data_IF_313609647007
#
_entry.id   IF_313609647007
#
_cell.length_a   1.000
_cell.length_b   1.000
_cell.length_c   1.000
_cell.angle_alpha   90.00
_cell.angle_beta   90.00
_cell.angle_gamma   90.00
#
_symmetry.space_group_name_H-M   'P 1'
#
loop_
_entity.id
_entity.type
_entity.pdbx_description
1 polymer ?
#
# COMPACT_ATOMS: atom_id res chain seq x y z
N UNK A 1 -12.30 11.39 -31.78
CA UNK A 1 -10.52 11.27 -30.77
C UNK A 1 -10.22 9.33 -30.13
N UNK A 2 -9.66 9.22 -31.10
CA UNK A 2 -8.68 7.97 -30.61
C UNK A 2 -7.53 7.63 -29.64
N UNK A 3 -8.29 6.53 -28.84
CA UNK A 3 -7.14 5.96 -27.73
C UNK A 3 -6.46 4.78 -28.12
N UNK A 4 -5.61 4.45 -27.48
CA UNK A 4 -4.94 3.10 -27.30
C UNK A 4 -4.99 2.46 -26.51
N UNK A 5 -6.61 2.26 -26.02
CA UNK A 5 -7.04 1.69 -24.81
C UNK A 5 -8.07 0.79 -25.40
N UNK A 6 -8.18 -0.48 -24.54
CA UNK A 6 -9.43 -1.31 -25.04
C UNK A 6 -9.83 -2.39 -24.24
N UNK A 7 -10.53 -2.81 -23.91
CA UNK A 7 -10.90 -4.11 -23.22
C UNK A 7 -10.50 -4.90 -24.53
N UNK A 8 -9.64 -6.19 -23.30
CA UNK A 8 -9.86 -7.38 -24.01
C UNK A 8 -11.25 -8.12 -23.79
N UNK A 9 -11.04 -9.48 -24.70
CA UNK A 9 -11.93 -10.37 -25.32
C UNK A 9 -12.67 -11.32 -23.67
N UNK A 10 -11.69 -11.04 -22.79
CA UNK A 10 -12.21 -11.72 -21.15
C UNK A 10 -12.75 -10.51 -20.72
N UNK A 11 -13.27 -9.70 -20.99
CA UNK A 11 -13.87 -8.43 -20.74
C UNK A 11 -13.00 -7.84 -19.19
N UNK A 12 -12.31 -8.51 -18.33
CA UNK A 12 -11.85 -8.70 -16.95
C UNK A 12 -10.28 -7.57 -17.57
N UNK A 13 -9.75 -7.42 -18.46
CA UNK A 13 -8.52 -6.81 -18.60
C UNK A 13 -8.68 -6.04 -19.31
N UNK A 14 -8.30 -4.44 -18.79
CA UNK A 14 -7.55 -3.02 -19.80
C UNK A 14 -6.57 -3.44 -20.20
N UNK A 15 -6.68 -3.02 -21.29
CA UNK A 15 -4.95 -2.87 -22.17
C UNK A 15 -4.98 -1.16 -22.80
N UNK A 16 -3.97 -0.79 -22.26
CA UNK A 16 -3.40 0.56 -22.64
C UNK A 16 -1.99 0.99 -23.17
N UNK A 17 -2.05 1.55 -24.40
CA UNK A 17 -0.85 1.45 -24.85
C UNK A 17 0.65 2.34 -24.38
N UNK A 18 -0.09 3.62 -23.44
CA UNK A 18 0.99 3.94 -21.94
C UNK A 18 -0.52 4.78 -21.16
N UNK A 19 0.28 5.22 -19.76
CA UNK A 19 -0.73 5.75 -19.08
C UNK A 19 -1.15 7.27 -19.71
N UNK A 20 -1.04 7.57 -20.55
CA UNK A 20 -1.54 9.05 -21.26
C UNK A 20 -3.22 8.67 -21.71
N UNK A 21 -2.64 7.32 -22.62
CA UNK A 21 -3.62 6.74 -23.15
C UNK A 21 -4.90 6.41 -22.14
N UNK A 22 -4.35 5.39 -21.23
CA UNK A 22 -5.09 4.96 -20.20
C UNK A 22 -6.22 6.02 -19.32
N UNK A 23 -5.37 7.33 -19.15
CA UNK A 23 -6.33 8.79 -18.63
C UNK A 23 -7.20 9.14 -19.77
N UNK A 24 -6.98 9.20 -20.77
CA UNK A 24 -7.59 9.70 -21.92
C UNK A 24 -9.03 8.96 -21.70
N UNK A 25 -8.72 7.61 -21.63
CA UNK A 25 -9.83 6.42 -22.27
C UNK A 25 -10.54 6.54 -20.69
N UNK A 26 -9.73 6.88 -19.56
CA UNK A 26 -11.04 7.09 -18.12
C UNK A 26 -11.84 8.46 -18.21
N UNK A 27 -11.07 9.25 -18.58
CA UNK A 27 -11.59 10.88 -18.83
C UNK A 27 -13.02 10.71 -19.91
N UNK A 28 -13.01 9.84 -20.95
CA UNK A 28 -13.42 9.62 -21.72
C UNK A 28 -14.94 8.71 -21.19
N UNK A 29 -14.88 7.95 -20.73
CA UNK A 29 -15.68 6.85 -19.86
C UNK A 29 -16.40 8.11 -19.19
N UNK A 30 -15.46 8.35 -18.12
CA UNK A 30 -16.42 9.44 -17.17
C UNK A 30 -17.10 10.91 -17.34
N UNK A 31 -16.74 11.15 -19.01
CA UNK A 31 -17.80 12.10 -19.04
C UNK A 31 -18.97 11.83 -20.35
N UNK A 32 -18.99 9.80 -20.28
CA UNK A 32 -20.20 9.49 -21.10
C UNK A 32 -19.77 9.27 -22.46
N UNK A 33 -18.50 9.84 -22.95
CA UNK A 33 -18.29 9.60 -24.52
C UNK A 33 -17.82 8.14 -24.68
N UNK A 34 -17.83 7.15 -23.96
CA UNK A 34 -17.03 6.14 -23.98
C UNK A 34 -18.51 4.97 -22.97
N UNK A 35 -19.17 4.04 -23.57
CA UNK A 35 -20.07 3.43 -22.79
C UNK A 35 -19.18 2.07 -22.61
N UNK A 36 -19.44 1.65 -21.26
CA UNK A 36 -19.23 0.88 -20.77
C UNK A 36 -19.87 -0.25 -20.10
N UNK A 37 -20.16 -1.33 -20.04
CA UNK A 37 -21.16 -2.22 -19.51
C UNK A 37 -21.43 -2.13 -17.82
N UNK A 38 -22.38 -1.91 -17.75
CA UNK A 38 -22.66 -1.55 -16.33
C UNK A 38 -22.39 -2.65 -15.40
N UNK A 39 -21.47 -2.32 -14.51
CA UNK A 39 -20.75 -3.01 -13.49
C UNK A 39 -19.30 -3.32 -13.82
N UNK A 40 -18.40 -3.37 -15.18
CA UNK A 40 -17.82 -3.50 -15.25
C UNK A 40 -16.55 -3.08 -14.77
N UNK A 41 -16.10 -4.35 -13.92
CA UNK A 41 -14.63 -4.57 -13.28
C UNK A 41 -13.45 -4.69 -13.43
N UNK A 42 -13.08 -4.54 -13.93
CA UNK A 42 -11.55 -4.77 -14.34
C UNK A 42 -10.32 -5.33 -13.64
N UNK A 43 -10.39 -6.64 -13.71
CA UNK A 43 -9.30 -7.53 -12.49
C UNK A 43 -7.69 -7.07 -13.10
N UNK A 44 -7.62 -6.49 -14.44
CA UNK A 44 -6.48 -6.65 -14.24
C UNK A 44 -6.01 -4.90 -15.52
N UNK A 45 -4.76 -4.14 -15.19
CA UNK A 45 -4.83 -3.34 -16.26
C UNK A 45 -3.27 -3.60 -16.79
N UNK A 46 -3.09 -3.76 -18.03
CA UNK A 46 -2.01 -3.71 -19.09
C UNK A 46 -1.32 -2.48 -19.42
N UNK A 47 -0.40 -2.19 -19.11
CA UNK A 47 0.16 -0.68 -19.83
C UNK A 47 1.28 -1.29 -20.72
N UNK A 48 1.10 -1.52 -22.19
CA UNK A 48 1.84 -1.84 -22.97
C UNK A 48 3.61 -0.82 -22.65
N UNK A 49 3.86 0.55 -22.29
CA UNK A 49 5.05 1.31 -22.24
C UNK A 49 4.81 1.74 -21.06
N UNK A 50 5.79 1.52 -20.18
CA UNK A 50 5.72 2.95 -18.56
C UNK A 50 5.84 4.49 -19.54
N UNK A 51 6.68 4.78 -20.31
CA UNK A 51 7.00 5.84 -20.79
C UNK A 51 5.66 6.64 -20.59
N UNK A 52 5.90 8.23 -19.64
CA UNK A 52 4.86 8.95 -19.56
C UNK A 52 5.48 10.41 -19.11
N UNK A 53 5.09 11.31 -19.02
CA UNK A 53 5.06 12.58 -18.68
C UNK A 53 4.68 12.82 -16.91
N UNK A 54 3.72 12.11 -16.88
CA UNK A 54 2.87 12.10 -15.12
C UNK A 54 4.34 11.61 -14.14
N UNK A 55 3.89 12.09 -12.96
CA UNK A 55 4.24 12.30 -11.94
C UNK A 55 4.16 10.50 -10.79
N UNK A 56 4.67 10.17 -10.11
CA UNK A 56 4.15 8.76 -9.56
C UNK A 56 2.40 8.74 -8.67
N UNK A 57 2.27 10.41 -8.35
CA UNK A 57 1.27 10.40 -8.06
C UNK A 57 0.08 10.23 -8.57
N UNK A 58 0.22 11.10 -9.75
CA UNK A 58 -0.87 10.84 -11.20
C UNK A 58 -1.13 9.53 -11.20
N UNK A 59 -0.08 8.69 -11.63
CA UNK A 59 0.19 7.24 -11.83
C UNK A 59 -0.71 6.49 -10.58
N UNK A 60 -0.39 6.86 -9.52
CA UNK A 60 -1.38 6.45 -8.37
C UNK A 60 -2.59 6.54 -8.50
N UNK A 61 -2.96 7.50 -8.71
CA UNK A 61 -4.53 8.37 -8.53
C UNK A 61 -5.03 7.85 -9.98
N UNK A 62 -4.47 7.60 -10.93
CA UNK A 62 -4.93 7.15 -12.27
C UNK A 62 -5.42 5.57 -11.51
N UNK A 63 -4.36 4.89 -11.02
CA UNK A 63 -4.60 3.06 -11.32
C UNK A 63 -5.44 2.55 -9.83
N UNK A 64 -6.24 3.72 -9.44
CA UNK A 64 -6.84 3.77 -7.87
C UNK A 64 -8.40 4.19 -7.62
N UNK A 65 -8.19 4.44 -8.63
CA UNK A 65 -9.85 5.44 -8.90
C UNK A 65 -10.71 4.69 -9.90
N UNK A 66 -12.28 4.78 -9.87
CA UNK A 66 -13.07 4.65 -10.84
C UNK A 66 -13.14 3.03 -11.31
N UNK A 67 -12.85 3.00 -12.41
CA UNK A 67 -13.61 1.49 -12.54
C UNK A 67 -12.12 0.55 -12.99
N UNK A 68 -11.22 0.88 -12.31
CA UNK A 68 -9.56 0.30 -11.65
C UNK A 68 -9.75 -0.01 -10.27
N UNK A 69 -10.22 0.81 -9.36
CA UNK A 69 -10.19 0.19 -8.05
C UNK A 69 -10.27 -0.99 -7.56
N UNK A 70 -11.11 -1.62 -7.95
CA UNK A 70 -10.83 -3.46 -7.84
C UNK A 70 -10.44 -3.94 -8.87
N UNK A 71 -9.06 -3.88 -9.63
CA UNK A 71 -8.46 -4.65 -9.83
C UNK A 71 -7.43 -4.99 -9.08
N UNK A 72 -7.06 -6.17 -9.52
CA UNK A 72 -6.26 -7.19 -8.78
C UNK A 72 -4.57 -7.04 -9.27
N UNK A 73 -4.52 -6.50 -10.16
CA UNK A 73 -3.12 -6.59 -11.13
C UNK A 73 -2.92 -5.49 -11.96
N UNK A 74 -2.07 -4.68 -11.53
CA UNK A 74 -1.31 -4.16 -13.10
C UNK A 74 -0.07 -4.61 -14.04
N UNK A 75 0.01 -4.65 -14.98
CA UNK A 75 1.07 -4.61 -15.49
C UNK A 75 1.62 -4.21 -16.74
N UNK A 76 3.11 -3.98 -16.26
CA UNK A 76 3.67 -3.21 -17.36
C UNK A 76 4.70 -4.05 -18.60
N UNK A 77 4.33 -4.19 -19.63
CA UNK A 77 5.21 -4.85 -20.53
C UNK A 77 6.67 -4.42 -20.51
N UNK A 78 6.51 -3.39 -20.63
CA UNK A 78 8.19 -2.23 -21.13
C UNK A 78 8.43 -1.45 -20.35
N UNK A 79 8.92 -1.66 -19.26
CA UNK A 79 9.19 -1.23 -17.93
C UNK A 79 10.50 0.02 -18.30
N UNK A 80 10.36 1.24 -17.06
CA UNK A 80 11.22 1.81 -17.73
C UNK A 80 12.65 2.65 -16.20
N UNK A 81 12.92 3.28 -15.84
CA UNK A 81 13.88 3.98 -14.95
C UNK A 81 12.67 4.07 -13.81
N UNK A 82 12.13 4.48 -14.27
CA UNK A 82 10.37 5.17 -13.20
C UNK A 82 9.56 4.26 -12.81
N UNK A 83 9.57 2.97 -13.48
CA UNK A 83 8.07 1.87 -13.30
C UNK A 83 8.53 0.89 -13.91
N UNK A 84 8.00 0.14 -12.70
CA UNK A 84 8.06 -1.32 -12.76
C UNK A 84 6.82 -1.97 -12.63
N UNK A 85 6.80 -3.67 -12.49
CA UNK A 85 5.60 -4.41 -12.03
C UNK A 85 6.08 -6.02 -11.46
N UNK A 86 5.93 -6.12 -10.28
CA UNK A 86 6.19 -6.90 -9.62
C UNK A 86 5.21 -7.89 -9.05
N UNK A 87 4.75 -8.86 -9.70
CA UNK A 87 3.46 -9.54 -8.63
C UNK A 87 1.96 -8.73 -9.29
N UNK A 88 1.94 -7.85 -9.77
CA UNK A 88 0.67 -7.04 -10.38
C UNK A 88 1.12 -5.94 -9.51
N UNK A 89 1.82 -5.28 -9.14
CA UNK A 89 2.13 -4.35 -7.99
C UNK A 89 2.82 -3.34 -8.62
N UNK A 90 2.73 -2.46 -8.45
CA UNK A 90 3.87 -1.16 -9.22
C UNK A 90 4.96 -0.24 -8.19
N UNK A 91 5.92 -0.53 -9.02
CA UNK A 91 7.53 -0.37 -8.02
C UNK A 91 7.67 0.45 -8.95
N UNK A 92 8.66 1.31 -8.11
CA UNK A 92 10.13 1.84 -9.13
C UNK A 92 10.72 1.17 -9.74
N UNK A 93 11.56 1.77 -10.68
CA UNK A 93 12.55 1.49 -11.71
C UNK A 93 13.34 0.46 -11.36
N UNK A 94 13.66 0.82 -10.39
CA UNK A 94 14.88 0.33 -9.36
C UNK A 94 14.63 -0.85 -8.21
N UNK A 95 12.92 -0.83 -8.63
CA UNK A 95 12.04 -1.78 -7.16
C UNK A 95 12.19 -1.94 -5.64
N UNK A 96 13.59 -0.53 -5.60
CA UNK A 96 13.58 -0.48 -4.11
C UNK A 96 11.90 0.53 -3.65
N UNK A 97 11.51 1.36 -4.63
CA UNK A 97 9.84 1.67 -3.72
C UNK A 97 9.02 1.15 -3.92
N UNK A 98 8.19 0.43 -3.20
CA UNK A 98 6.39 0.17 -3.91
C UNK A 98 6.02 1.41 -3.61
N UNK A 99 5.28 1.45 -5.05
CA UNK A 99 4.55 2.68 -5.06
C UNK A 99 2.68 2.22 -4.85
N UNK A 100 2.28 1.41 -5.16
CA UNK A 100 1.06 0.95 -5.17
C UNK A 100 1.05 -0.73 -5.30
N UNK A 101 -0.07 -0.92 -4.38
CA UNK A 101 -0.95 -2.24 -4.55
C UNK A 101 -1.86 -2.04 -4.90
N UNK A 102 -2.57 -3.00 -6.44
CA UNK A 102 -3.65 -2.49 -6.19
C UNK A 102 -5.29 -3.18 -5.18
N UNK A 103 -6.13 -2.35 -5.17
CA UNK A 103 -6.75 -2.53 -4.09
C UNK A 103 -8.00 -4.25 -4.38
N UNK A 104 -7.85 -4.45 -5.06
CA UNK A 104 -8.34 -5.89 -5.87
C UNK A 104 -7.81 -7.14 -5.14
N UNK A 105 -6.76 -7.27 -4.85
CA UNK A 105 -5.60 -7.86 -4.40
C UNK A 105 -6.16 -8.46 -3.27
N UNK A 106 -6.29 -10.09 -3.13
CA UNK A 106 -6.71 -10.47 -2.15
C UNK A 106 -5.64 -11.91 -1.51
N UNK A 107 -6.09 -12.15 -0.53
CA UNK A 107 -4.97 -13.58 -0.08
C UNK A 107 -3.77 -12.83 0.39
N UNK A 108 -2.93 -13.42 1.06
CA UNK A 108 -1.03 -13.06 1.13
C UNK A 108 -0.35 -12.48 0.22
N UNK A 109 -0.20 -11.07 0.82
CA UNK A 109 0.22 -9.63 -0.16
C UNK A 109 2.03 -9.76 0.07
N UNK A 110 2.77 -10.58 -0.41
CA UNK A 110 4.31 -10.47 -0.71
C UNK A 110 4.94 -9.61 -1.09
N UNK A 111 5.49 -8.28 -0.34
CA UNK A 111 6.38 -7.36 -0.99
C UNK A 111 7.62 -8.13 -1.57
N UNK A 112 8.19 -7.43 -2.64
CA UNK A 112 9.21 -7.78 -3.42
C UNK A 112 10.82 -7.43 -2.46
N UNK A 113 11.35 -8.69 -2.22
CA UNK A 113 12.79 -8.90 -1.42
C UNK A 113 13.61 -7.59 -2.65
N UNK A 114 14.14 -6.64 -1.64
CA UNK A 114 15.15 -5.15 -1.96
C UNK A 114 14.29 -4.18 -2.11
N UNK A 115 12.83 -4.41 -2.09
CA UNK A 115 11.90 -2.82 -1.46
C UNK A 115 12.35 -2.33 -0.16
N UNK A 116 12.88 -1.39 -0.03
CA UNK A 116 13.24 -0.28 1.12
C UNK A 116 12.17 0.63 1.73
N UNK A 117 11.68 0.80 0.65
CA UNK A 117 10.32 1.42 1.27
C UNK A 117 8.77 1.73 0.83
N UNK A 118 8.02 0.84 1.70
CA UNK A 118 6.42 1.40 1.17
C UNK A 118 6.02 2.63 1.17
N UNK A 119 6.04 3.03 0.23
CA UNK A 119 5.57 4.40 0.15
C UNK A 119 4.02 4.76 0.58
N UNK A 120 3.38 5.99 0.64
CA UNK A 120 2.74 6.13 1.45
C UNK A 120 1.18 6.62 0.61
N UNK A 121 -0.08 5.75 1.09
CA UNK A 121 -1.04 4.83 0.95
C UNK A 121 -0.73 3.76 -0.26
N UNK A 122 0.49 3.05 -0.44
CA UNK A 122 0.99 2.36 -1.07
C UNK A 122 0.03 0.83 -1.19
N UNK A 123 -0.17 0.48 0.14
CA UNK A 123 -1.41 -0.59 -0.04
C UNK A 123 -2.86 -0.19 0.34
N UNK A 124 -2.92 1.07 0.93
CA UNK A 124 -4.35 1.34 1.77
C UNK A 124 -5.49 0.40 0.56
N UNK A 125 -6.73 0.18 1.46
CA UNK A 125 -7.88 -0.37 1.31
C UNK A 125 -7.61 -1.63 0.37
N UNK A 126 -6.49 -2.13 0.92
CA UNK A 126 -6.31 -3.60 -0.05
C UNK A 126 -6.96 -4.83 1.01
N UNK A 127 -7.65 -6.01 -0.09
CA UNK A 127 -8.22 -7.01 0.52
C UNK A 127 -7.76 -8.18 0.72
N UNK A 128 -5.92 -8.11 1.23
CA UNK A 128 -5.47 -9.22 1.75
C UNK A 128 -5.91 -9.51 3.26
N UNK A 129 -5.53 -10.67 3.36
CA UNK A 129 -5.15 -11.12 4.86
C UNK A 129 -4.40 -11.20 5.17
N UNK A 130 -3.34 -11.16 4.96
CA UNK A 130 -1.97 -11.29 5.65
C UNK A 130 -0.99 -10.29 4.25
N UNK A 131 0.04 -9.58 5.08
CA UNK A 131 1.39 -9.19 4.47
C UNK A 131 2.36 -9.64 4.92
N UNK A 132 3.50 -9.79 4.04
CA UNK A 132 4.82 -10.70 4.34
C UNK A 132 5.75 -9.09 3.80
N UNK A 133 6.49 -8.88 4.96
CA UNK A 133 7.58 -7.39 4.71
C UNK A 133 8.97 -8.43 4.43
N UNK A 134 9.61 -8.23 3.98
CA UNK A 134 10.91 -8.36 3.59
C UNK A 134 12.13 -7.59 4.29
N UNK A 135 12.95 -8.09 5.01
CA UNK A 135 13.82 -7.44 5.91
C UNK A 135 14.40 -6.56 5.27
N UNK A 136 14.57 -6.06 3.86
CA UNK A 136 15.09 -5.25 2.97
C UNK A 136 14.58 -3.65 3.66
N UNK A 137 12.57 -3.77 3.48
CA UNK A 137 12.17 -2.38 4.08
C UNK A 137 12.54 -1.97 5.31
N UNK A 138 12.97 0.00 5.30
CA UNK A 138 13.39 0.10 6.29
C UNK A 138 12.27 1.39 6.59
N UNK A 139 11.63 1.68 6.05
CA UNK A 139 10.24 2.67 6.41
C UNK A 139 8.88 2.35 5.68
N UNK A 140 7.84 2.30 6.76
CA UNK A 140 6.74 2.28 6.20
C UNK A 140 5.83 3.38 5.97
N UNK A 141 5.01 3.78 4.98
CA UNK A 141 4.83 5.21 4.82
C UNK A 141 3.66 5.54 5.20
N UNK A 142 3.03 6.71 5.04
CA UNK A 142 1.95 7.49 5.82
C UNK A 142 0.36 6.63 5.26
N UNK A 143 -0.09 5.91 5.95
CA UNK A 143 -1.70 5.87 5.37
C UNK A 143 -1.13 4.23 4.08
N UNK A 144 0.38 3.85 5.15
CA UNK A 144 0.44 2.76 3.89
C UNK A 144 -0.58 1.71 4.00
N UNK A 145 -0.77 0.99 4.63
CA UNK A 145 -1.85 -0.29 5.08
C UNK A 145 -3.11 0.86 5.93
N UNK A 146 -3.53 1.23 5.77
CA UNK A 146 -4.62 2.06 6.40
C UNK A 146 -6.02 1.41 5.21
N UNK A 147 -7.13 1.07 6.78
CA UNK A 147 -8.26 0.76 6.20
C UNK A 147 -8.04 -0.71 5.60
N UNK A 148 -7.29 -1.70 5.76
CA UNK A 148 -7.09 -2.85 5.20
C UNK A 148 -8.07 -3.73 6.63
N UNK A 149 -8.98 -3.67 6.32
CA UNK A 149 -10.41 -4.42 6.86
C UNK A 149 -9.85 -6.06 7.01
N UNK A 150 -9.61 -6.47 6.42
CA UNK A 150 -9.25 -7.90 6.22
C UNK A 150 -8.29 -8.57 7.09
N UNK A 151 -7.02 -7.15 6.59
CA UNK A 151 -5.49 -7.69 7.64
C UNK A 151 -5.85 -8.67 9.19
N UNK A 152 -5.07 -9.36 8.67
CA UNK A 152 -4.98 -10.22 9.99
C UNK A 152 -3.33 -9.99 10.66
N UNK A 153 -2.71 -9.90 9.52
CA UNK A 153 -0.96 -10.44 10.27
C UNK A 153 -0.43 -10.14 9.59
N UNK A 154 0.69 -9.19 9.47
CA UNK A 154 1.67 -8.88 9.25
C UNK A 154 3.12 -9.14 9.45
N UNK A 155 4.05 -10.05 8.44
CA UNK A 155 4.82 -11.05 9.42
C UNK A 155 6.23 -10.18 8.06
N UNK A 156 7.09 -10.57 9.39
CA UNK A 156 8.89 -10.12 8.71
C UNK A 156 8.71 -8.39 8.94
N UNK A 157 9.82 -7.43 7.97
CA UNK A 157 9.84 -6.24 8.30
C UNK A 157 10.91 -5.89 9.95
N UNK A 158 11.92 -6.90 10.13
CA UNK A 158 12.81 -6.54 11.45
C UNK A 158 13.48 -5.43 11.09
N UNK A 159 14.18 -5.28 10.25
CA UNK A 159 14.92 -3.88 10.03
C UNK A 159 14.11 -2.65 9.94
N UNK A 160 13.10 -2.66 9.65
CA UNK A 160 11.92 -1.28 9.89
C UNK A 160 12.44 0.09 11.00
N UNK A 161 12.73 0.87 10.45
CA UNK A 161 13.08 1.79 11.24
C UNK A 161 11.87 2.89 11.74
N UNK A 162 11.22 3.41 10.44
CA UNK A 162 10.06 4.59 10.75
C UNK A 162 9.01 3.77 10.61
N UNK A 163 8.04 3.46 11.32
CA UNK A 163 6.18 3.65 10.46
C UNK A 163 6.02 4.96 10.87
N UNK A 164 5.30 5.90 9.45
CA UNK A 164 4.89 7.01 9.91
C UNK A 164 2.98 7.18 10.15
N UNK A 165 3.02 8.20 10.51
CA UNK A 165 1.37 8.35 11.01
C UNK A 165 0.47 7.47 10.05
N UNK A 166 -0.83 6.77 10.52
CA UNK A 166 -1.75 6.41 10.20
C UNK A 166 -1.22 4.95 9.41
N UNK A 167 -0.20 4.50 9.26
CA UNK A 167 0.22 3.13 8.59
C UNK A 167 -0.48 2.39 8.56
N UNK A 168 -1.02 1.94 9.97
CA UNK A 168 -2.00 0.99 9.74
C UNK A 168 -3.09 1.06 10.53
N UNK A 169 -3.89 2.39 10.23
CA UNK A 169 -4.87 3.02 11.16
C UNK A 169 -6.19 1.94 10.07
N UNK A 170 -6.98 1.93 11.16
CA UNK A 170 -8.46 0.92 11.03
C UNK A 170 -7.96 -0.47 10.44
N UNK A 171 -6.89 -0.68 10.88
CA UNK A 171 -6.55 -2.19 10.50
C UNK A 171 -6.73 -3.43 11.80
N UNK A 172 -8.85 -3.24 11.53
CA UNK A 172 -9.50 -3.63 12.76
C UNK A 172 -9.10 -4.78 13.26
N UNK A 173 -8.67 -5.87 12.04
CA UNK A 173 -8.55 -7.32 12.52
C UNK A 173 -6.86 -7.16 12.11
N UNK A 174 -6.52 -6.82 12.16
CA UNK A 174 -4.61 -6.79 12.56
C UNK A 174 -4.80 -7.23 14.14
N UNK A 175 -4.24 -8.45 14.34
CA UNK A 175 -3.99 -9.06 15.58
C UNK A 175 -2.96 -8.78 16.23
N UNK A 176 -1.73 -9.25 15.31
CA UNK A 176 -0.51 -9.04 15.76
C UNK A 176 0.51 -8.34 14.78
N UNK A 177 1.77 -7.76 15.62
CA UNK A 177 2.37 -7.22 14.49
C UNK A 177 4.50 -7.21 15.72
N UNK A 178 4.93 -7.58 14.51
CA UNK A 178 6.70 -7.56 15.43
C UNK A 178 7.41 -6.56 15.05
N UNK A 179 7.43 -6.14 16.33
CA UNK A 179 8.33 -4.63 16.35
C UNK A 179 9.68 -4.98 16.59
N UNK A 180 10.55 -4.62 15.04
CA UNK A 180 11.93 -5.19 14.85
C UNK A 180 12.78 -4.08 15.48
N UNK A 181 14.04 -4.68 15.67
CA UNK A 181 15.30 -4.02 16.88
C UNK A 181 15.40 -2.64 16.58
N UNK A 182 15.53 -2.75 15.00
CA UNK A 182 15.93 -1.14 14.45
C UNK A 182 14.67 -0.03 14.39
N UNK A 183 13.40 -0.31 15.00
CA UNK A 183 12.50 0.65 15.08
C UNK A 183 12.98 1.85 15.52
N UNK A 184 12.78 2.80 15.27
CA UNK A 184 13.35 4.48 16.22
C UNK A 184 11.68 5.18 16.14
N UNK A 185 11.35 5.06 14.82
CA UNK A 185 9.91 5.82 15.21
C UNK A 185 8.46 5.26 14.71
N UNK A 186 7.83 5.23 15.57
CA UNK A 186 5.82 4.96 15.44
C UNK A 186 5.07 6.70 14.96
N UNK A 187 4.66 6.55 14.25
CA UNK A 187 4.01 7.87 13.77
C UNK A 187 2.37 8.19 14.56
N UNK A 188 2.09 9.03 14.67
CA UNK A 188 0.80 9.18 15.39
C UNK A 188 -0.29 8.58 14.32
N UNK A 189 -1.29 7.90 15.32
CA UNK A 189 -2.47 6.86 15.17
C UNK A 189 -2.01 5.76 14.59
N UNK A 190 -0.80 5.61 14.02
CA UNK A 190 -0.37 4.32 13.13
C UNK A 190 -0.74 3.10 13.40
N UNK A 191 -1.29 2.65 14.67
CA UNK A 191 -2.02 1.81 14.88
C UNK A 191 -3.36 1.72 15.65
N UNK A 192 -3.77 3.15 15.33
CA UNK A 192 -5.44 3.26 15.88
C UNK A 192 -6.16 2.50 15.30
N UNK A 193 -7.07 1.79 15.79
CA UNK A 193 -7.99 1.09 15.66
C UNK A 193 -7.74 -0.51 14.78
N UNK A 194 -6.26 -0.82 15.28
CA UNK A 194 -5.87 -2.14 15.32
C UNK A 194 -6.10 -2.88 16.09
N UNK A 195 -6.53 -3.96 15.96
CA UNK A 195 -7.12 -4.83 17.45
C UNK A 195 -5.64 -5.19 18.40
N UNK A 196 -4.69 -5.88 17.05
CA UNK A 196 -3.79 -6.68 18.08
C UNK A 196 -4.31 -7.16 19.32
N UNK A 197 -4.90 -7.79 19.45
CA UNK A 197 -5.48 -8.59 20.92
C UNK A 197 -4.82 -10.02 21.14
N UNK A 198 -3.84 -10.77 19.96
CA UNK A 198 -3.33 -11.85 20.17
C UNK A 198 -1.58 -11.51 20.65
N UNK A 199 -1.05 -10.19 21.25
CA UNK A 199 -0.43 -9.41 21.26
C UNK A 199 -0.40 -9.69 23.03
N UNK A 200 -0.25 -10.43 24.02
CA UNK A 200 -0.12 -10.32 25.38
C UNK A 200 0.52 -9.37 26.37
N UNK A 201 1.01 -8.48 25.43
CA UNK A 201 2.35 -7.37 25.60
C UNK A 201 2.61 -6.77 24.82
N UNK A 202 2.73 -5.52 23.94
CA UNK A 202 3.39 -5.28 23.23
C UNK A 202 5.30 -4.60 23.35
N UNK A 203 6.07 -5.24 23.30
CA UNK A 203 7.38 -5.02 23.63
C UNK A 203 8.11 -4.16 22.20
N UNK A 204 8.53 -2.97 22.45
CA UNK A 204 9.36 -2.46 22.21
C UNK A 204 10.51 -2.66 21.96
N UNK A 205 11.40 -1.88 21.07
CA UNK A 205 13.00 -2.22 21.52
C UNK A 205 13.57 -0.98 21.62
N UNK A 206 14.27 -1.39 22.23
CA UNK A 206 15.51 -0.27 23.30
C UNK A 206 15.74 0.83 22.49
N UNK A 207 16.08 0.72 21.15
CA UNK A 207 16.39 1.94 20.38
C UNK A 207 15.26 2.45 19.91
N UNK A 208 13.87 2.94 20.30
CA UNK A 208 12.44 3.39 20.11
C UNK A 208 12.93 4.67 20.59
N UNK A 209 12.54 5.63 19.65
CA UNK A 209 12.70 7.03 20.29
C UNK A 209 11.40 8.01 20.80
N UNK A 210 10.45 7.47 19.77
CA UNK A 210 9.12 8.34 19.42
C UNK A 210 8.37 7.31 19.41
N UNK A 211 6.94 7.62 20.12
CA UNK A 211 5.81 7.14 19.63
C UNK A 211 4.71 8.41 19.72
N UNK A 212 4.23 8.80 18.65
CA UNK A 212 2.94 9.80 18.25
C UNK A 212 2.15 9.28 18.83
N UNK A 213 1.38 10.88 19.02
CA UNK A 213 0.04 10.91 19.57
C UNK A 213 -1.25 9.74 19.08
N UNK A 214 -1.74 9.06 19.72
CA UNK A 214 -2.87 8.56 19.44
C UNK A 214 -2.02 7.10 19.08
N UNK A 215 -0.52 6.40 18.67
CA UNK A 215 -0.17 5.99 17.81
C UNK A 215 -0.89 4.37 18.51
N UNK A 216 -1.90 4.04 19.14
CA UNK A 216 -2.37 2.59 19.66
C UNK A 216 -3.41 3.05 20.33
N UNK A 217 -4.31 4.00 20.08
CA UNK A 217 -5.95 4.22 21.05
C UNK A 217 -6.47 3.42 21.47
N UNK A 218 -6.89 2.23 20.62
CA UNK A 218 -7.48 1.13 20.99
C UNK A 218 -7.10 0.04 21.96
N UNK A 219 -5.77 0.26 22.30
CA UNK A 219 -4.99 -0.50 22.74
C UNK A 219 -4.61 -0.81 24.18
N UNK A 220 -5.07 -1.35 24.40
CA UNK A 220 -4.21 -1.69 26.46
C UNK A 220 -2.38 -1.98 26.68
N UNK A 221 -2.03 -0.79 26.47
CA UNK A 221 -0.66 -1.23 26.48
C UNK A 221 -0.12 -1.18 28.14
N UNK A 222 0.44 -2.22 28.16
CA UNK A 222 0.99 -2.83 29.49
C UNK A 222 2.49 -2.04 29.31
N UNK A 223 2.81 -0.98 30.42
CA UNK A 223 3.98 -0.41 30.16
C UNK A 223 4.73 -1.50 31.13
N UNK A 224 5.62 -1.51 30.89
CA UNK A 224 6.98 -2.43 31.65
C UNK A 224 7.99 -1.41 32.29
N UNK A 225 7.48 -1.58 33.68
CA UNK A 225 8.15 -0.34 34.42
C UNK A 225 9.55 0.05 33.99
N UNK A 226 10.64 -1.06 33.14
CA UNK A 226 11.62 -0.73 33.38
C UNK A 226 12.35 -0.08 32.09
N UNK A 227 11.58 0.48 31.61
CA UNK A 227 11.48 1.76 29.93
C UNK A 227 10.73 2.74 30.85
N UNK A 228 11.93 3.54 30.14
CA UNK A 228 11.02 5.42 30.45
C UNK A 228 10.48 5.97 29.36
N UNK A 229 9.52 6.32 30.63
CA UNK A 229 8.21 6.73 29.87
C UNK A 229 8.43 7.69 28.70
N UNK A 230 8.20 7.43 27.42
CA UNK A 230 8.10 8.10 26.51
C UNK A 230 7.43 9.41 26.33
N UNK A 231 8.15 10.73 26.16
CA UNK A 231 7.38 11.82 26.59
C UNK A 231 6.81 12.26 25.63
N UNK A 232 5.23 11.87 25.75
CA UNK A 232 4.20 12.23 25.05
C UNK A 232 3.47 14.01 24.46
N UNK A 233 4.50 14.88 25.68
CA UNK A 233 4.24 15.93 25.14
C UNK A 233 4.98 17.02 24.53
N UNK A 234 5.89 16.84 23.66
CA UNK A 234 6.87 17.26 22.91
C UNK A 234 6.81 17.24 21.67
N UNK A 235 5.32 17.81 21.39
CA UNK A 235 5.43 17.75 20.11
C UNK A 235 4.31 18.31 19.40
#
# INVERSE_FOLDING_TARGET
>A
MHTETYIADDNATLISKNFRDLKKYLDMVSHGQISIPYLTRFKKVIINNARSDFCVDEVKLLLSRGILQDAEAVEIKNPDDRFCTIDGMLYSGNKQKLYLCPRGKTGNLVIHDGAELICDYACAWVRCDQVTIPDSVKSIGENAFAFNLNLKKVEGGRNIQNIKPFAFYRCYRLKRFEFGEKLKIIGSSAFDYASLNEMKEIKFPNGLKTIGGGAFNTIDIIEDKETRPVDYDQM
#
